data_IF_916758216050
#
_entry.id   IF_916758216050
#
_cell.length_a   1.000
_cell.length_b   1.000
_cell.length_c   1.000
_cell.angle_alpha   90.00
_cell.angle_beta   90.00
_cell.angle_gamma   90.00
#
_symmetry.space_group_name_H-M   'P 1'
#
loop_
_entity.id
_entity.type
_entity.pdbx_description
1 polymer ?
#
# COMPACT_ATOMS: atom_id res chain seq x y z
N UNK A 1 -26.74 19.75 -2.80
CA UNK A 1 -25.43 20.11 -2.14
C UNK A 1 -23.96 19.62 -2.83
N UNK A 2 -23.94 20.89 -3.06
CA UNK A 2 -22.14 20.32 -3.66
C UNK A 2 -21.25 19.07 -3.25
N UNK A 3 -20.99 18.23 -3.69
CA UNK A 3 -19.84 17.20 -3.69
C UNK A 3 -18.86 18.04 -3.85
N UNK A 4 -17.96 18.50 -3.11
CA UNK A 4 -16.83 18.94 -3.57
C UNK A 4 -15.98 17.66 -4.05
N UNK A 5 -15.55 17.92 -5.71
CA UNK A 5 -15.01 17.06 -6.15
C UNK A 5 -13.34 16.96 -5.75
N UNK A 6 -13.21 16.31 -4.50
CA UNK A 6 -11.85 16.23 -4.31
C UNK A 6 -10.89 15.96 -5.94
N UNK A 7 -10.29 16.90 -5.86
CA UNK A 7 -9.20 16.32 -7.16
C UNK A 7 -8.54 15.35 -7.00
N UNK A 8 -8.51 14.45 -7.68
CA UNK A 8 -8.38 13.00 -7.06
C UNK A 8 -6.62 13.60 -7.83
N UNK A 9 -5.63 13.02 -6.95
CA UNK A 9 -4.41 12.92 -7.26
C UNK A 9 -4.30 12.20 -7.76
N UNK A 10 -3.51 12.53 -10.11
CA UNK A 10 -3.46 11.04 -10.48
C UNK A 10 -2.39 10.31 -10.32
N UNK A 11 -2.31 9.18 -10.23
CA UNK A 11 -1.58 8.09 -10.38
C UNK A 11 -0.21 8.51 -11.42
N UNK A 12 0.84 8.04 -11.36
CA UNK A 12 2.00 8.47 -12.02
C UNK A 12 3.18 7.15 -11.97
N UNK A 13 3.20 6.61 -10.68
CA UNK A 13 4.17 5.26 -10.51
C UNK A 13 3.28 4.10 -11.22
N UNK A 14 2.16 3.95 -11.42
CA UNK A 14 1.90 2.43 -12.09
C UNK A 14 1.50 2.63 -13.18
N UNK A 15 1.97 3.97 -14.07
CA UNK A 15 1.52 4.52 -15.27
C UNK A 15 3.34 4.68 -15.76
N UNK A 16 4.42 4.60 -15.10
CA UNK A 16 5.97 4.32 -15.89
C UNK A 16 6.19 3.35 -16.90
N UNK A 17 5.56 4.01 -18.23
CA UNK A 17 5.90 3.50 -19.31
C UNK A 17 7.35 2.81 -20.15
N UNK A 18 8.79 3.95 -19.49
CA UNK A 18 9.93 3.64 -19.76
C UNK A 18 10.42 2.57 -19.22
N UNK A 19 10.25 1.91 -18.08
CA UNK A 19 10.70 0.63 -18.25
C UNK A 19 9.45 -0.55 -18.24
N UNK A 20 10.21 -1.84 -17.56
CA UNK A 20 9.05 -2.85 -17.79
C UNK A 20 8.32 -3.11 -16.47
N UNK A 21 7.04 -3.64 -16.61
CA UNK A 21 6.48 -3.98 -15.57
C UNK A 21 7.01 -4.88 -14.41
N UNK A 22 6.93 -4.88 -13.40
CA UNK A 22 7.70 -5.57 -12.23
C UNK A 22 8.21 -7.04 -12.42
N UNK A 23 8.79 -7.65 -12.79
CA UNK A 23 9.92 -8.92 -12.84
C UNK A 23 9.42 -9.56 -14.13
N UNK A 24 9.18 -8.67 -15.59
CA UNK A 24 8.79 -8.89 -16.48
C UNK A 24 9.45 -8.45 -17.61
N UNK A 25 9.16 -8.67 -19.43
CA UNK A 25 9.79 -7.84 -20.56
C UNK A 25 8.57 -7.22 -20.73
N UNK A 26 7.12 -6.87 -20.15
CA UNK A 26 6.10 -6.05 -20.92
C UNK A 26 5.70 -4.73 -20.06
N UNK A 27 5.55 -3.84 -21.14
CA UNK A 27 5.61 -2.61 -20.83
C UNK A 27 4.31 -2.15 -21.13
N UNK A 28 4.22 -0.95 -20.03
CA UNK A 28 2.51 -0.24 -20.40
C UNK A 28 2.77 0.57 -21.83
N UNK A 29 1.68 0.86 -22.17
CA UNK A 29 1.10 1.71 -23.10
C UNK A 29 1.46 2.97 -22.40
N UNK A 30 1.65 3.98 -23.59
CA UNK A 30 1.75 5.59 -22.48
C UNK A 30 0.50 5.95 -22.73
N UNK A 31 0.03 6.30 -20.83
CA UNK A 31 -1.03 7.33 -20.46
C UNK A 31 -0.57 8.53 -20.20
N UNK A 32 -1.28 9.89 -21.39
CA UNK A 32 -1.57 11.18 -20.84
C UNK A 32 -2.28 11.70 -19.28
N UNK A 33 -1.77 12.34 -19.21
CA UNK A 33 -3.00 12.86 -17.56
C UNK A 33 -4.33 13.11 -18.01
N UNK A 34 -5.03 13.70 -19.47
CA UNK A 34 -6.04 13.43 -19.98
C UNK A 34 -6.59 12.48 -20.01
N UNK A 35 -5.87 11.63 -20.49
CA UNK A 35 -6.51 10.74 -20.48
C UNK A 35 -6.65 9.17 -19.53
N UNK A 36 -5.89 9.87 -18.64
CA UNK A 36 -6.34 8.50 -17.31
C UNK A 36 -7.84 8.47 -16.90
N UNK A 37 -8.53 9.12 -16.79
CA UNK A 37 -10.22 9.19 -16.29
C UNK A 37 -10.67 8.26 -17.66
N UNK A 38 -11.72 6.80 -17.23
CA UNK A 38 -11.95 6.10 -17.95
C UNK A 38 -12.77 6.83 -19.30
N UNK A 39 -13.76 7.67 -18.70
CA UNK A 39 -14.46 8.36 -19.31
C UNK A 39 -14.08 9.37 -20.19
N UNK A 40 -12.78 9.93 -19.97
CA UNK A 40 -12.05 10.66 -21.22
C UNK A 40 -12.05 9.80 -22.28
N UNK A 41 -11.71 10.02 -23.73
CA UNK A 41 -11.28 9.74 -24.56
C UNK A 41 -10.00 9.71 -24.55
N UNK A 42 -9.65 8.17 -25.64
CA UNK A 42 -8.36 8.11 -25.68
C UNK A 42 -7.68 8.18 -27.32
N UNK A 43 -8.55 9.42 -27.93
CA UNK A 43 -8.08 9.45 -29.68
C UNK A 43 -8.34 8.70 -30.65
N UNK A 44 -7.62 8.90 -31.43
CA UNK A 44 -8.08 8.23 -32.87
C UNK A 44 -7.11 6.51 -32.57
N UNK A 45 -7.00 6.28 -31.72
CA UNK A 45 -6.54 4.86 -31.15
C UNK A 45 -6.88 4.30 -29.91
N UNK A 46 -7.81 3.60 -30.38
CA UNK A 46 -8.29 2.52 -29.09
C UNK A 46 -7.65 1.97 -27.91
N UNK A 47 -7.86 1.96 -27.10
CA UNK A 47 -6.95 2.05 -25.61
C UNK A 47 -6.93 0.20 -25.32
N UNK A 48 -5.56 -0.28 -26.11
CA UNK A 48 -5.44 -2.05 -26.37
C UNK A 48 -4.13 -1.98 -25.59
N UNK A 49 -3.94 -1.31 -24.37
CA UNK A 49 -2.87 -1.93 -23.50
C UNK A 49 -3.11 -3.79 -23.25
N UNK A 50 -1.56 -4.03 -23.38
CA UNK A 50 -1.43 -5.45 -23.19
C UNK A 50 -2.32 -5.92 -22.30
N UNK A 51 -2.62 -7.08 -22.42
CA UNK A 51 -3.66 -8.18 -21.20
C UNK A 51 -2.07 -8.94 -20.30
N UNK A 52 -1.77 -8.72 -19.08
CA UNK A 52 -0.46 -9.21 -18.48
C UNK A 52 -1.06 -9.72 -17.24
N UNK A 53 -1.01 -11.40 -16.61
CA UNK A 53 -0.70 -11.52 -15.68
C UNK A 53 0.48 -12.95 -15.28
N UNK A 54 1.25 -12.24 -14.55
CA UNK A 54 2.57 -13.52 -14.52
C UNK A 54 2.48 -14.39 -13.58
N UNK A 55 3.12 -15.75 -14.77
CA UNK A 55 3.00 -16.96 -13.90
C UNK A 55 3.50 -17.35 -12.97
N UNK A 56 3.90 -17.03 -12.49
CA UNK A 56 4.14 -16.97 -10.92
C UNK A 56 3.42 -17.03 -9.42
N UNK A 57 2.27 -16.38 -10.44
CA UNK A 57 1.15 -16.43 -9.40
C UNK A 57 -0.28 -17.41 -9.62
N UNK A 58 -0.02 -18.31 -10.56
CA UNK A 58 -0.84 -19.09 -11.50
C UNK A 58 -0.96 -20.48 -10.56
N UNK A 59 -2.14 -20.90 -9.84
CA UNK A 59 -2.35 -21.72 -8.98
C UNK A 59 -2.24 -21.56 -7.99
N UNK A 60 -1.77 -20.45 -7.22
CA UNK A 60 -1.15 -20.04 -6.22
C UNK A 60 -2.43 -19.97 -5.36
N UNK A 61 -2.41 -20.32 -3.74
CA UNK A 61 -3.96 -20.27 -3.20
C UNK A 61 -4.20 -18.86 -2.86
N UNK A 62 -3.39 -18.15 -2.92
CA UNK A 62 -3.66 -16.27 -2.35
C UNK A 62 -3.70 -15.68 -3.58
N UNK A 63 -4.07 -16.38 -4.91
CA UNK A 63 -4.09 -15.56 -5.94
C UNK A 63 -5.36 -16.74 -6.79
N UNK A 64 -6.07 -15.51 -7.36
CA UNK A 64 -7.84 -15.44 -7.56
C UNK A 64 -7.54 -16.19 -9.24
N UNK A 65 -8.42 -17.17 -9.38
CA UNK A 65 -8.62 -17.85 -10.67
C UNK A 65 -8.29 -16.92 -12.35
N UNK A 66 -7.66 -17.06 -13.26
CA UNK A 66 -7.98 -16.37 -14.52
C UNK A 66 -9.40 -15.86 -15.04
N UNK A 67 -10.41 -16.30 -14.64
CA UNK A 67 -11.22 -16.02 -14.98
C UNK A 67 -12.61 -14.94 -13.91
N UNK A 68 -12.81 -14.22 -14.15
CA UNK A 68 -13.62 -12.86 -12.70
C UNK A 68 -14.44 -13.00 -12.88
N UNK A 69 -15.26 -13.88 -13.61
CA UNK A 69 -16.98 -14.03 -13.57
C UNK A 69 -17.29 -14.94 -12.70
N UNK A 70 -16.39 -15.96 -12.06
CA UNK A 70 -16.38 -16.45 -10.84
C UNK A 70 -16.62 -15.61 -9.61
N UNK A 71 -16.09 -14.47 -9.47
CA UNK A 71 -16.49 -13.84 -8.36
C UNK A 71 -17.38 -12.73 -8.32
N UNK A 72 -17.89 -12.43 -7.19
CA UNK A 72 -18.93 -11.26 -6.95
C UNK A 72 -17.99 -10.56 -6.52
N UNK A 73 -17.88 -9.01 -7.20
CA UNK A 73 -17.01 -8.13 -6.85
C UNK A 73 -17.81 -7.03 -5.76
N UNK A 74 -17.10 -5.86 -5.59
CA UNK A 74 -17.59 -4.75 -3.94
C UNK A 74 -18.53 -5.46 -2.78
N UNK A 75 -18.23 -6.67 -2.76
CA UNK A 75 -18.03 -7.36 -1.05
C UNK A 75 -17.45 -8.30 -0.65
N UNK A 76 -17.33 -8.49 1.13
CA UNK A 76 -16.89 -9.39 0.98
C UNK A 76 -17.07 -10.93 0.38
N UNK A 77 -16.94 -11.77 -0.06
CA UNK A 77 -17.01 -12.71 -0.86
C UNK A 77 -16.85 -13.98 0.05
N UNK A 78 -16.95 -15.38 0.19
CA UNK A 78 -17.43 -16.64 0.79
C UNK A 78 -16.37 -17.07 1.30
N UNK A 79 -15.23 -17.02 0.77
CA UNK A 79 -13.98 -16.84 1.32
C UNK A 79 -13.08 -16.29 2.35
N UNK A 80 -13.80 -15.12 2.39
CA UNK A 80 -13.71 -14.12 3.64
C UNK A 80 -12.85 -13.04 2.61
N UNK A 81 -12.82 -12.89 1.33
CA UNK A 81 -11.72 -12.29 0.98
C UNK A 81 -12.55 -10.76 0.66
N UNK A 82 -11.78 -9.23 1.31
CA UNK A 82 -12.30 -8.17 1.19
C UNK A 82 -12.05 -7.78 -0.46
N UNK A 83 -13.04 -8.01 -1.45
CA UNK A 83 -13.54 -7.36 -2.34
C UNK A 83 -13.87 -5.87 -2.74
N UNK A 84 -14.07 -5.21 -1.43
CA UNK A 84 -14.60 -3.92 -1.26
C UNK A 84 -13.29 -2.68 -1.58
N UNK A 85 -13.95 -1.79 -2.21
CA UNK A 85 -12.37 -0.33 -1.91
C UNK A 85 -13.02 0.48 -0.97
N UNK A 86 -11.99 1.06 -0.47
CA UNK A 86 -12.24 2.36 0.17
C UNK A 86 -12.79 3.54 -0.71
N UNK A 87 -12.46 3.02 -1.93
CA UNK A 87 -13.16 4.43 -2.92
C UNK A 87 -14.52 4.17 -3.56
N UNK A 88 -15.08 2.98 -2.89
CA UNK A 88 -16.49 2.84 -2.84
C UNK A 88 -16.68 2.26 -4.02
N UNK A 89 -17.52 2.19 -4.58
CA UNK A 89 -18.12 0.67 -5.77
C UNK A 89 -17.24 1.29 -6.86
N UNK A 90 -16.64 -0.12 -7.27
CA UNK A 90 -15.97 0.00 -8.50
C UNK A 90 -16.56 -0.71 -9.70
N UNK A 91 -16.57 0.16 -11.39
CA UNK A 91 -17.07 -0.61 -12.16
C UNK A 91 -16.37 -1.96 -12.67
N UNK A 92 -17.02 -2.29 -13.70
CA UNK A 92 -16.73 -3.55 -14.33
C UNK A 92 -16.50 -3.43 -15.68
N UNK A 93 -15.53 -4.23 -16.20
CA UNK A 93 -15.53 -3.87 -17.88
C UNK A 93 -16.31 -4.83 -18.77
N UNK A 94 -16.25 -4.85 -19.87
CA UNK A 94 -17.34 -6.11 -20.53
C UNK A 94 -16.34 -7.54 -20.66
N UNK A 95 -15.52 -7.59 -19.65
CA UNK A 95 -15.64 -9.15 -19.32
C UNK A 95 -15.35 -9.53 -18.39
N UNK A 96 -16.29 -8.39 -17.44
CA UNK A 96 -16.53 -8.52 -15.98
C UNK A 96 -15.24 -8.44 -14.86
N UNK A 97 -14.34 -7.84 -15.61
CA UNK A 97 -13.39 -7.54 -14.78
C UNK A 97 -13.25 -6.20 -13.98
N UNK A 98 -13.39 -6.06 -12.65
CA UNK A 98 -12.78 -4.57 -11.92
C UNK A 98 -12.05 -3.66 -12.75
N UNK A 99 -12.24 -2.37 -12.86
CA UNK A 99 -12.02 -1.38 -13.39
C UNK A 99 -10.99 -0.36 -11.87
N UNK A 100 -10.54 0.03 -12.56
CA UNK A 100 -9.28 0.55 -11.15
C UNK A 100 -10.06 2.12 -10.99
N UNK A 101 -10.33 2.51 -9.67
CA UNK A 101 -11.26 3.59 -9.70
C UNK A 101 -10.40 4.72 -10.06
N UNK A 102 -8.96 4.50 -10.05
CA UNK A 102 -8.32 5.37 -10.14
C UNK A 102 -7.89 6.04 -11.64
N UNK A 103 -8.25 5.02 -12.61
CA UNK A 103 -8.35 5.47 -14.27
C UNK A 103 -7.33 3.85 -14.97
N UNK A 104 -6.88 4.95 -15.83
CA UNK A 104 -5.99 3.76 -16.86
C UNK A 104 -4.72 4.30 -16.55
N UNK A 105 -4.09 2.13 -16.16
CA UNK A 105 -2.57 2.57 -16.04
C UNK A 105 -1.64 2.33 -17.22
N UNK A 106 -2.02 1.91 -18.87
CA UNK A 106 -1.72 1.20 -19.64
C UNK A 106 -1.70 -0.20 -19.53
N UNK A 107 -1.79 -0.89 -18.89
CA UNK A 107 -1.67 -2.17 -19.01
C UNK A 107 -2.91 -2.96 -17.88
N UNK A 108 -3.66 -3.80 -18.62
CA UNK A 108 -4.73 -5.24 -18.48
C UNK A 108 -4.10 -6.51 -18.11
N UNK A 109 -5.01 -6.99 -17.01
CA UNK A 109 -4.47 -8.04 -16.05
C UNK A 109 -4.45 -8.12 -14.89
N UNK A 110 -4.39 -8.79 -14.28
CA UNK A 110 -3.22 -8.20 -12.93
C UNK A 110 -2.07 -8.00 -12.92
N UNK A 111 -1.34 -8.29 -13.84
CA UNK A 111 0.37 -8.37 -13.30
C UNK A 111 0.63 -9.68 -12.45
N UNK A 112 1.31 -8.70 -11.38
CA UNK A 112 2.54 -9.58 -10.02
C UNK A 112 0.89 -9.81 -9.45
N UNK A 113 -0.35 -9.01 -9.00
CA UNK A 113 -1.25 -9.00 -8.25
C UNK A 113 -2.18 -10.01 -8.19
N UNK A 114 -1.87 -10.88 -6.88
CA UNK A 114 -2.69 -11.75 -6.47
C UNK A 114 -4.43 -12.00 -7.02
N UNK A 115 -4.78 -10.64 -6.39
CA UNK A 115 -6.75 -10.44 -6.28
C UNK A 115 -7.08 -9.72 -7.78
N UNK A 116 -8.26 -9.93 -8.28
CA UNK A 116 -8.54 -8.94 -9.59
C UNK A 116 -9.52 -8.17 -8.22
N UNK A 117 -9.23 -6.67 -8.78
CA UNK A 117 -9.99 -5.46 -7.89
C UNK A 117 -8.64 -5.04 -6.92
N UNK A 118 -9.07 -4.72 -5.39
CA UNK A 118 -8.09 -4.31 -4.63
C UNK A 118 -7.50 -5.34 -4.31
N UNK A 119 -6.37 -5.23 -3.85
CA UNK A 119 -5.35 -6.17 -3.03
C UNK A 119 -4.99 -5.54 -1.54
N UNK A 120 -5.49 -6.00 -0.35
CA UNK A 120 -5.21 -5.07 0.88
C UNK A 120 -4.15 -5.21 1.38
N UNK A 121 -3.25 -4.31 1.79
CA UNK A 121 -2.30 -4.46 2.81
C UNK A 121 -2.46 -3.55 4.16
N UNK A 122 -1.54 -3.71 5.24
CA UNK A 122 -1.67 -3.25 6.28
C UNK A 122 -0.35 -2.46 6.25
N UNK A 123 -0.13 -1.29 7.02
CA UNK A 123 0.80 -0.76 7.10
C UNK A 123 0.99 0.05 8.25
N UNK A 124 2.55 -0.95 9.12
CA UNK A 124 2.64 -0.36 10.95
C UNK A 124 3.63 1.45 10.62
N UNK A 125 2.88 1.90 11.47
CA UNK A 125 3.89 3.48 12.33
C UNK A 125 4.20 3.32 13.05
N UNK A 126 5.17 2.54 13.56
CA UNK A 126 5.61 2.67 14.90
C UNK A 126 6.67 3.81 15.56
N UNK A 127 5.94 4.64 16.07
CA UNK A 127 6.68 5.68 16.37
C UNK A 127 7.03 6.25 17.92
N UNK A 128 7.90 7.25 18.00
CA UNK A 128 8.39 7.74 19.41
C UNK A 128 8.93 9.48 18.80
N UNK A 129 8.50 10.00 19.75
CA UNK A 129 8.88 11.54 19.67
C UNK A 129 10.57 11.44 20.38
N UNK A 130 11.50 12.30 20.00
CA UNK A 130 12.59 12.39 20.12
C UNK A 130 12.76 14.01 20.17
N UNK A 131 14.11 14.43 21.18
CA UNK A 131 14.20 15.93 21.11
C UNK A 131 15.81 15.63 19.75
N UNK A 132 15.64 16.87 19.02
CA UNK A 132 17.10 16.95 18.28
C UNK A 132 17.76 17.73 19.16
N UNK A 133 18.64 17.96 18.41
CA UNK A 133 20.05 18.78 18.84
C UNK A 133 20.00 20.28 19.35
N UNK A 134 18.78 20.74 18.65
CA UNK A 134 18.54 22.24 19.21
C UNK A 134 17.37 22.59 19.63
N UNK A 135 17.02 21.04 20.53
CA UNK A 135 15.69 21.08 21.45
C UNK A 135 14.56 20.87 20.64
N UNK A 136 14.48 20.96 19.74
CA UNK A 136 12.72 20.63 18.99
C UNK A 136 12.34 19.35 19.44
N UNK A 137 11.39 19.46 19.11
CA UNK A 137 10.47 18.05 19.37
C UNK A 137 10.80 17.65 17.63
N UNK A 138 11.13 16.21 17.41
CA UNK A 138 10.72 15.59 16.26
C UNK A 138 10.38 14.04 16.63
N UNK A 139 9.82 13.83 15.33
CA UNK A 139 8.98 12.48 15.10
C UNK A 139 10.39 11.31 14.67
N UNK A 140 10.46 10.36 15.15
CA UNK A 140 10.84 8.80 14.96
C UNK A 140 9.80 7.99 14.30
N UNK A 141 10.04 7.06 13.19
CA UNK A 141 9.46 6.16 13.00
C UNK A 141 10.59 4.66 12.63
N UNK A 142 10.18 3.63 12.69
CA UNK A 142 10.74 2.08 12.78
C UNK A 142 10.64 2.37 11.07
N UNK A 143 11.49 1.87 10.10
CA UNK A 143 11.61 1.37 9.13
C UNK A 143 12.38 0.08 8.77
N UNK A 144 12.25 -0.76 7.88
CA UNK A 144 12.90 -1.55 7.29
C UNK A 144 13.69 -0.81 5.88
N UNK A 145 14.45 -1.86 5.39
CA UNK A 145 15.22 -1.77 4.01
C UNK A 145 15.01 -3.51 3.39
N UNK A 146 14.35 -2.62 2.26
CA UNK A 146 13.95 -4.14 1.68
C UNK A 146 14.69 -4.94 0.64
N UNK A 147 14.63 -6.37 1.57
CA UNK A 147 15.72 -7.11 0.55
C UNK A 147 15.67 -7.26 -1.11
N UNK A 148 14.39 -6.91 -1.78
CA UNK A 148 14.29 -6.81 -3.20
C UNK A 148 14.73 -5.92 -4.01
N UNK A 149 14.73 -4.40 -3.74
CA UNK A 149 14.93 -3.07 -4.11
C UNK A 149 16.13 -1.84 -3.34
N UNK A 150 15.90 -2.82 -1.78
CA UNK A 150 17.03 -2.12 -0.81
C UNK A 150 16.48 -0.90 -0.71
N UNK A 151 15.40 -0.50 -1.24
CA UNK A 151 14.42 0.91 -0.33
C UNK A 151 14.10 0.75 1.07
N UNK A 152 14.23 1.90 1.52
CA UNK A 152 13.49 2.20 2.71
C UNK A 152 11.90 2.22 2.53
N UNK A 153 11.41 0.98 3.62
CA UNK A 153 9.78 1.15 3.78
C UNK A 153 9.25 0.98 5.20
N UNK A 154 8.14 1.51 5.03
CA UNK A 154 7.18 1.30 6.47
C UNK A 154 7.10 -0.09 6.41
N UNK A 155 7.61 -0.83 7.90
CA UNK A 155 6.55 -2.47 7.80
C UNK A 155 5.47 -2.60 7.65
N UNK A 156 5.33 -3.71 6.66
CA UNK A 156 3.42 -3.57 6.33
C UNK A 156 3.55 -5.10 5.26
N UNK A 157 2.54 -5.29 4.85
CA UNK A 157 2.40 -6.49 4.20
C UNK A 157 0.73 -6.43 3.86
N UNK A 158 0.68 -7.95 2.89
CA UNK A 158 -0.41 -8.14 2.70
C UNK A 158 -1.31 -8.79 3.58
N UNK A 159 -3.01 -8.35 3.41
CA UNK A 159 -3.89 -8.87 4.42
C UNK A 159 -4.06 -10.24 4.17
N UNK A 160 -4.28 -11.17 5.32
CA UNK A 160 -4.97 -12.66 5.09
C UNK A 160 -5.67 -12.80 4.87
N UNK A 161 -6.56 -13.95 4.37
CA UNK A 161 -8.34 -13.99 4.44
C UNK A 161 -8.68 -14.05 5.93
N UNK A 162 -9.81 -13.02 5.53
CA UNK A 162 -10.34 -13.30 7.06
C UNK A 162 -10.04 -12.13 8.30
N UNK A 163 -8.38 -11.66 7.73
CA UNK A 163 -7.65 -11.11 8.56
C UNK A 163 -8.16 -10.08 9.30
N UNK A 164 -8.36 -8.93 10.02
CA UNK A 164 -8.40 -7.84 10.51
C UNK A 164 -7.44 -6.73 9.75
N UNK A 165 -8.07 -5.93 9.67
CA UNK A 165 -6.43 -4.61 8.80
C UNK A 165 -5.30 -4.89 10.15
N UNK A 166 -6.29 -4.55 11.44
CA UNK A 166 -5.21 -3.72 12.79
C UNK A 166 -4.52 -5.21 12.84
N UNK A 167 -5.09 -6.09 12.70
CA UNK A 167 -4.15 -7.57 13.10
C UNK A 167 -3.12 -7.77 12.26
N UNK A 168 -3.07 -7.38 10.96
CA UNK A 168 -2.56 -7.58 9.97
C UNK A 168 -1.12 -6.53 10.05
N UNK A 169 -1.54 -5.24 10.54
CA UNK A 169 -0.23 -4.74 10.62
C UNK A 169 0.40 -4.89 11.81
N UNK A 170 0.05 -5.54 12.84
CA UNK A 170 0.55 -5.44 13.76
C UNK A 170 1.47 -7.10 13.90
N UNK A 171 1.09 -8.14 12.53
CA UNK A 171 1.22 -9.33 12.38
C UNK A 171 2.64 -9.02 11.79
N UNK A 172 2.53 -7.84 10.54
CA UNK A 172 3.27 -8.01 9.75
C UNK A 172 4.38 -6.93 10.09
N UNK A 173 4.49 -6.14 10.95
CA UNK A 173 5.57 -5.40 11.82
C UNK A 173 6.08 -6.24 12.85
N UNK A 174 6.05 -7.32 13.82
CA UNK A 174 6.20 -8.25 14.55
C UNK A 174 7.45 -9.34 13.41
N UNK A 175 7.11 -9.57 12.41
CA UNK A 175 7.75 -10.19 11.01
C UNK A 175 8.38 -9.47 10.46
N UNK A 176 8.40 -8.33 10.26
CA UNK A 176 9.40 -7.59 9.37
C UNK A 176 10.58 -6.69 10.40
N UNK A 177 10.18 -6.48 11.28
CA UNK A 177 10.85 -5.36 12.21
C UNK A 177 11.45 -6.27 13.63
N UNK A 178 11.06 -7.43 14.41
CA UNK A 178 11.17 -7.89 15.21
C UNK A 178 11.85 -9.50 15.62
N UNK A 179 11.56 -9.95 14.08
CA UNK A 179 11.74 -11.26 13.32
C UNK A 179 10.77 -12.11 14.50
N UNK A 180 9.79 -12.23 14.76
CA UNK A 180 8.52 -12.71 15.57
C UNK A 180 8.87 -12.83 16.87
N UNK A 181 10.19 -12.04 17.59
CA UNK A 181 10.01 -12.35 18.64
C UNK A 181 8.48 -11.37 19.96
N UNK A 182 8.26 -12.12 21.10
CA UNK A 182 7.29 -11.55 21.51
C UNK A 182 7.82 -10.66 21.89
N UNK A 183 6.44 -9.85 21.57
CA UNK A 183 6.59 -8.44 22.84
C UNK A 183 6.50 -8.54 23.91
N UNK A 184 6.40 -7.57 24.68
CA UNK A 184 6.47 -7.67 26.36
C UNK A 184 4.62 -6.77 26.02
N UNK A 185 4.59 -7.60 27.26
CA UNK A 185 2.93 -7.95 27.52
C UNK A 185 2.31 -5.86 27.82
N UNK A 186 3.63 -5.30 28.46
CA UNK A 186 3.43 -3.35 28.89
C UNK A 186 3.00 -2.91 27.29
N UNK A 187 3.45 -3.31 26.41
CA UNK A 187 3.30 -2.63 24.78
C UNK A 187 1.73 -3.11 24.30
N UNK A 188 0.84 -3.99 25.01
CA UNK A 188 -1.05 -4.53 24.84
C UNK A 188 -1.75 -3.28 23.95
N UNK A 189 -1.28 -1.91 25.46
CA UNK A 189 -2.05 -1.38 25.61
C UNK A 189 -2.03 -0.26 23.77
N UNK A 190 -0.67 0.06 23.32
CA UNK A 190 -0.53 0.65 22.04
C UNK A 190 -0.77 -0.17 20.98
N UNK A 191 -0.36 -1.07 20.97
CA UNK A 191 -1.23 -2.34 19.65
C UNK A 191 -2.54 -2.30 19.58
N UNK A 192 -3.63 -2.15 20.96
CA UNK A 192 -4.82 -2.21 20.52
C UNK A 192 -5.23 -0.88 20.51
N UNK A 193 -3.92 0.14 20.89
CA UNK A 193 -4.87 1.87 20.42
C UNK A 193 -4.17 2.34 19.31
N UNK A 194 -3.63 1.38 17.84
CA UNK A 194 -3.51 1.80 16.95
C UNK A 194 -4.85 2.67 15.98
N UNK A 195 -4.05 3.98 15.61
CA UNK A 195 -4.45 5.21 14.94
C UNK A 195 -4.63 5.27 13.66
N UNK A 196 -5.85 5.24 12.81
CA UNK A 196 -5.48 5.54 11.70
C UNK A 196 -5.41 6.19 10.84
N UNK A 197 -3.93 5.95 9.91
CA UNK A 197 -3.33 7.17 9.10
C UNK A 197 -3.92 7.49 7.96
N UNK A 198 -4.19 6.66 7.25
CA UNK A 198 -4.71 6.25 5.81
C UNK A 198 -5.32 4.78 5.11
N UNK A 199 -6.35 5.00 4.96
CA UNK A 199 -6.89 3.98 4.45
C UNK A 199 -7.05 4.01 2.83
N UNK A 200 -7.06 3.30 1.85
CA UNK A 200 -7.25 3.40 0.86
C UNK A 200 -6.11 3.56 -0.26
N UNK A 201 -6.03 3.29 -2.01
CA UNK A 201 -5.61 3.44 -2.95
C UNK A 201 -4.08 4.21 -2.97
N UNK A 202 -3.42 3.06 -2.98
CA UNK A 202 -1.43 3.50 -3.12
C UNK A 202 -1.21 3.25 -4.54
N UNK A 203 -0.97 4.27 -5.11
CA UNK A 203 -0.43 4.65 -6.42
C UNK A 203 0.96 3.72 -6.26
N UNK A 204 1.33 2.53 -6.81
CA UNK A 204 1.70 1.88 -6.66
C UNK A 204 2.49 1.34 -8.26
N UNK A 205 3.82 0.87 -8.13
CA UNK A 205 3.88 0.07 -9.98
C UNK A 205 3.59 -1.07 -10.06
N UNK A 206 2.90 -1.74 -9.33
CA UNK A 206 2.07 -3.02 -9.45
C UNK A 206 0.96 -2.75 -10.33
N UNK A 207 0.02 -2.15 -9.92
CA UNK A 207 -1.49 -1.03 -9.96
C UNK A 207 -1.15 -1.46 -11.27
N UNK A 208 -2.56 -2.07 -12.15
CA UNK A 208 -2.88 -2.44 -13.25
C UNK A 208 -4.44 -1.76 -13.49
N UNK A 209 -4.96 -1.94 -15.07
CA UNK A 209 -6.56 -1.34 -15.06
C UNK A 209 -7.40 -2.67 -13.94
N UNK A 210 -6.70 -3.57 -13.95
CA UNK A 210 -7.83 -4.86 -13.09
C UNK A 210 -7.60 -4.92 -12.02
N UNK A 211 -6.09 -4.53 -11.31
CA UNK A 211 -5.83 -5.01 -10.03
C UNK A 211 -5.17 -3.76 -9.22
N UNK A 212 -5.41 -3.64 -8.52
CA UNK A 212 -4.30 -2.42 -7.38
C UNK A 212 -4.27 -2.56 -6.12
N UNK A 213 -3.32 -1.56 -5.45
CA UNK A 213 -2.96 -1.65 -4.15
C UNK A 213 -4.05 -1.00 -3.53
N UNK A 214 -4.73 -1.27 -2.34
CA UNK A 214 -4.92 -0.32 -1.18
C UNK A 214 -4.49 -0.68 0.26
N UNK A 215 -4.02 -0.29 1.14
CA UNK A 215 -3.23 0.12 2.33
C UNK A 215 -4.70 0.56 3.36
N UNK A 216 -4.08 0.25 4.66
CA UNK A 216 -4.70 0.58 5.87
C UNK A 216 -3.97 0.88 6.70
N UNK A 217 -3.14 2.10 6.85
CA UNK A 217 -2.21 2.43 7.61
C UNK A 217 -2.28 2.43 8.94
N UNK A 218 -1.45 2.57 9.79
CA UNK A 218 -1.58 2.78 11.24
C UNK A 218 -0.46 2.86 12.13
N UNK A 219 -0.85 4.16 13.11
CA UNK A 219 0.21 4.77 14.12
C UNK A 219 0.23 4.29 15.11
N UNK A 220 1.72 3.10 15.66
CA UNK A 220 1.18 3.26 16.87
C UNK A 220 2.35 4.11 17.58
N UNK A 221 1.55 4.99 18.65
CA UNK A 221 2.81 6.13 19.10
C UNK A 221 3.32 5.78 20.66
N UNK A 222 3.99 6.16 20.57
CA UNK A 222 4.68 6.23 22.18
C UNK A 222 4.68 7.41 22.63
N UNK A 223 3.50 8.34 23.00
CA UNK A 223 3.77 9.50 23.48
C UNK A 223 4.80 10.04 24.87
N UNK A 224 5.36 8.23 25.71
CA UNK A 224 6.05 8.96 26.62
C UNK A 224 7.71 8.74 26.15
N UNK A 225 8.06 8.40 24.77
CA UNK A 225 9.06 8.11 24.78
C UNK A 225 9.87 6.88 25.35
N UNK A 226 9.40 6.33 26.47
CA UNK A 226 10.11 4.95 26.93
C UNK A 226 9.51 3.19 26.72
N UNK A 227 8.40 3.85 26.21
CA UNK A 227 7.47 2.44 26.02
C UNK A 227 8.30 1.70 24.68
N UNK A 228 8.64 1.88 23.62
CA UNK A 228 9.91 1.81 22.87
C UNK A 228 11.80 2.17 23.09
N UNK A 229 11.75 2.47 24.56
CA UNK A 229 12.97 2.60 24.34
C UNK A 229 13.95 1.78 24.26
N UNK A 230 13.68 -0.14 24.39
CA UNK A 230 14.24 -1.03 25.12
C UNK A 230 13.51 -2.06 24.17
N UNK A 231 12.83 -1.83 22.60
CA UNK A 231 12.46 -2.73 21.54
C UNK A 231 13.77 -2.61 20.15
N UNK A 232 14.45 -3.67 20.48
CA UNK A 232 14.92 -4.60 20.13
C UNK A 232 14.72 -4.97 18.48
N UNK A 233 15.10 -4.23 18.10
CA UNK A 233 14.72 -3.83 16.47
C UNK A 233 15.75 -5.28 15.22
N UNK A 234 14.59 -6.28 14.61
CA UNK A 234 15.82 -6.99 14.37
C UNK A 234 15.11 -7.53 12.82
N UNK A 235 15.51 -6.99 11.50
CA UNK A 235 15.21 -7.42 10.18
C UNK A 235 14.66 -8.85 10.55
N UNK A 236 12.98 -8.77 9.60
CA UNK A 236 12.86 -10.19 9.17
C UNK A 236 13.63 -10.76 7.98
N UNK A 237 12.64 -11.76 7.60
CA UNK A 237 12.82 -12.86 6.23
C UNK A 237 12.83 -11.87 5.15
N UNK A 238 12.00 -10.94 4.82
CA UNK A 238 12.20 -9.93 4.03
C UNK A 238 12.41 -8.71 4.09
N UNK A 239 13.37 -8.21 5.12
CA UNK A 239 14.01 -7.04 5.26
C UNK A 239 15.59 -7.34 5.97
N UNK A 240 16.26 -6.55 5.03
CA UNK A 240 18.08 -6.18 5.69
C UNK A 240 18.12 -5.83 6.70
N UNK A 241 17.43 -5.15 7.16
CA UNK A 241 17.93 -4.32 8.27
C UNK A 241 16.23 -3.01 8.54
N UNK A 242 16.06 -3.58 10.10
CA UNK A 242 15.07 -2.65 10.64
C UNK A 242 15.96 -1.50 11.76
N UNK A 243 15.60 -0.47 11.50
CA UNK A 243 15.77 0.74 12.12
C UNK A 243 14.87 1.97 12.81
N UNK A 244 15.32 2.44 13.77
CA UNK A 244 14.68 4.22 13.69
C UNK A 244 15.05 5.04 12.95
N UNK A 245 13.86 5.45 12.09
CA UNK A 245 14.28 7.10 11.46
C UNK A 245 13.42 8.55 11.73
N UNK A 246 14.66 8.91 11.32
CA UNK A 246 14.05 10.18 12.25
C UNK A 246 13.49 10.99 10.86
N UNK A 247 12.02 11.33 10.83
CA UNK A 247 10.86 11.91 9.80
C UNK A 247 11.59 13.44 9.50
N UNK A 248 12.10 13.24 8.41
CA UNK A 248 12.69 14.82 7.74
C UNK A 248 11.46 14.95 6.76
N UNK A 249 12.01 16.26 5.80
CA UNK A 249 11.37 16.05 4.52
C UNK A 249 12.52 15.39 3.49
N UNK A 250 12.05 15.24 2.61
CA UNK A 250 12.84 14.39 1.23
C UNK A 250 13.01 12.79 1.63
N UNK A 251 12.44 12.57 3.13
CA UNK A 251 12.30 11.35 2.84
C UNK A 251 12.30 10.13 1.73
N UNK A 252 13.32 9.67 1.14
CA UNK A 252 12.92 8.50 -0.36
C UNK A 252 12.34 7.24 0.16
N UNK A 253 10.98 7.10 0.18
CA UNK A 253 10.39 5.78 0.76
C UNK A 253 10.26 5.00 -0.32
N UNK A 254 9.80 3.95 -0.30
CA UNK A 254 9.35 2.54 -1.21
C UNK A 254 7.95 2.97 -1.44
N UNK A 255 7.37 2.83 -2.86
CA UNK A 255 5.79 2.97 -3.21
C UNK A 255 5.25 4.50 -2.81
N UNK A 256 4.37 4.70 -1.95
CA UNK A 256 4.05 6.16 -1.59
C UNK A 256 4.14 5.60 -0.29
N UNK A 257 5.11 5.46 0.29
CA UNK A 257 5.39 5.66 1.68
C UNK A 257 5.52 7.06 2.39
N UNK A 258 6.04 7.79 1.16
CA UNK A 258 6.17 9.39 1.49
C UNK A 258 5.13 9.99 2.02
N UNK A 259 4.30 9.55 0.83
CA UNK A 259 2.76 9.93 1.62
C UNK A 259 2.11 10.03 2.45
N UNK A 260 2.37 8.29 2.84
CA UNK A 260 1.66 8.20 4.54
C UNK A 260 2.48 8.84 5.59
N UNK A 261 3.95 8.72 5.59
CA UNK A 261 4.66 9.75 6.47
C UNK A 261 4.33 11.12 6.27
N UNK A 262 3.95 11.69 5.44
CA UNK A 262 3.09 12.93 5.57
C UNK A 262 1.90 13.01 6.14
N UNK A 263 1.44 11.94 6.17
CA UNK A 263 0.20 12.13 6.60
C UNK A 263 0.22 11.86 7.79
N UNK A 264 1.17 11.07 8.45
CA UNK A 264 1.73 10.84 9.54
C UNK A 264 2.51 11.89 10.48
N UNK A 265 3.00 12.49 10.27
CA UNK A 265 3.63 13.50 10.33
C UNK A 265 2.39 15.06 10.83
N UNK A 266 1.53 14.95 10.15
CA UNK A 266 0.40 16.35 10.23
C UNK A 266 -0.39 15.85 11.07
N UNK A 267 -0.37 14.10 11.52
CA UNK A 267 -1.70 13.52 12.69
C UNK A 267 -1.34 14.14 13.51
N UNK A 268 0.66 14.25 13.77
CA UNK A 268 1.55 14.37 14.80
C UNK A 268 1.64 16.39 15.38
N UNK A 269 1.05 17.19 13.91
CA UNK A 269 1.20 18.40 14.17
C UNK A 269 2.28 18.99 13.76
N UNK A 270 3.05 17.99 13.31
CA UNK A 270 4.53 18.68 12.29
C UNK A 270 4.20 18.54 11.07
N UNK A 271 4.75 19.77 10.57
CA UNK A 271 4.96 20.06 8.81
C UNK A 271 6.34 19.52 8.28
N UNK A 272 6.71 18.79 7.53
CA UNK A 272 7.77 18.25 6.83
C UNK A 272 7.44 18.25 5.11
N UNK A 273 6.93 19.10 4.56
CA UNK A 273 6.79 19.71 3.38
C UNK A 273 8.00 21.02 3.07
#
# INVERSE_FOLDING_TARGET
>A
MSIKMFCRTLHIKCRDSTKPYLRSKVYRIPVKDDQVPWDSDFGECSYTPKDYTAKTIHGRPWADHEDPCIYTFNHVDGAGINRLSFHGVYSLDSKGRPRNPFGRTGLRGRGVLGRWGPNHAADAIVSRYIKGEDGRKMLQLVAIVRSDTEDLAIPGGMIDAGEDALEAAIREFHEEALSNNVLDDNLSSVWKNGKIVYQGYVDDPRNTDNSWMETSCFNFHDSTGNLFKDLNLKAGSDAKFAKWITVTNGLKLYASHSHLVKLFAKMHDMDID
#
